data_IF_374774371128
#
_entry.id   IF_374774371128
#
_cell.length_a   1.000
_cell.length_b   1.000
_cell.length_c   1.000
_cell.angle_alpha   90.00
_cell.angle_beta   90.00
_cell.angle_gamma   90.00
#
_symmetry.space_group_name_H-M   'P 1'
#
loop_
_entity.id
_entity.type
_entity.pdbx_description
1 polymer ?
#
# COMPACT_ATOMS: atom_id res chain seq x y z
N UNK A 1 -10.21 9.24 3.04
CA UNK A 1 -8.87 9.14 3.70
C UNK A 1 -8.78 7.56 4.38
N UNK A 2 -8.67 6.21 3.55
CA UNK A 2 -9.16 4.95 4.29
C UNK A 2 -8.00 5.10 5.18
N UNK A 3 -8.77 3.36 5.99
CA UNK A 3 -7.35 3.53 7.49
C UNK A 3 -6.01 2.80 7.18
N UNK A 4 -5.95 2.31 6.64
CA UNK A 4 -4.45 1.88 5.74
C UNK A 4 -3.36 3.20 5.08
N UNK A 5 -4.29 4.26 5.10
CA UNK A 5 -3.29 5.47 4.74
C UNK A 5 -3.43 6.38 5.60
N UNK A 6 -4.13 6.30 6.77
CA UNK A 6 -3.76 6.84 8.03
C UNK A 6 -3.05 6.30 9.11
N UNK A 7 -2.66 5.19 8.76
CA UNK A 7 -1.83 3.95 9.52
C UNK A 7 -0.36 4.88 9.34
N UNK A 8 -0.15 4.95 7.42
CA UNK A 8 1.12 4.82 6.86
C UNK A 8 1.26 6.37 7.23
N UNK A 9 0.34 7.05 6.97
CA UNK A 9 0.66 8.87 7.61
C UNK A 9 1.25 8.79 8.76
N UNK A 10 0.90 8.04 9.74
CA UNK A 10 1.23 8.44 11.08
C UNK A 10 2.41 7.49 11.30
N UNK A 11 2.48 6.76 10.45
CA UNK A 11 4.03 5.54 10.63
C UNK A 11 5.00 6.79 10.24
N UNK A 12 4.82 7.43 9.13
CA UNK A 12 5.93 8.19 8.61
C UNK A 12 5.92 9.62 8.91
N UNK A 13 4.94 9.72 9.96
CA UNK A 13 5.05 11.24 10.98
C UNK A 13 6.24 10.64 12.23
N UNK A 14 6.06 9.50 12.62
CA UNK A 14 7.23 9.46 13.87
C UNK A 14 8.02 9.08 13.32
N UNK A 15 8.88 8.54 12.08
CA UNK A 15 9.88 8.49 11.78
C UNK A 15 10.47 9.69 11.06
N UNK A 16 9.44 9.83 10.63
CA UNK A 16 10.26 11.90 10.43
C UNK A 16 10.69 12.46 11.87
N UNK A 17 10.09 12.46 12.88
CA UNK A 17 10.65 12.89 14.04
C UNK A 17 11.53 12.11 14.84
N UNK A 18 11.67 10.97 14.66
CA UNK A 18 13.03 10.18 15.18
C UNK A 18 14.17 10.50 13.98
N UNK A 19 13.78 10.74 12.94
CA UNK A 19 14.90 11.22 11.97
C UNK A 19 15.52 12.77 12.20
N UNK A 20 14.37 13.68 12.61
CA UNK A 20 14.53 15.00 12.73
C UNK A 20 15.08 15.08 14.72
N UNK A 21 15.14 14.19 15.18
CA UNK A 21 15.56 14.24 16.73
C UNK A 21 17.06 13.30 16.95
N UNK A 22 17.24 12.63 16.09
CA UNK A 22 18.55 11.49 16.06
C UNK A 22 18.16 10.33 17.02
N UNK A 23 16.69 10.42 18.00
CA UNK A 23 16.55 9.14 18.37
C UNK A 23 15.37 8.97 18.69
N UNK A 24 14.96 7.85 19.38
CA UNK A 24 13.42 7.23 19.09
C UNK A 24 13.67 6.93 20.65
N UNK A 25 12.59 7.36 21.45
CA UNK A 25 11.86 6.47 22.38
C UNK A 25 11.05 5.60 22.81
N UNK A 26 11.30 5.07 23.81
CA UNK A 26 10.47 3.55 24.00
C UNK A 26 8.96 3.77 23.78
N UNK A 27 7.95 5.05 23.64
CA UNK A 27 6.94 5.41 23.57
C UNK A 27 6.52 5.26 21.84
N UNK A 28 7.76 5.54 21.00
CA UNK A 28 7.55 5.80 19.48
C UNK A 28 7.72 4.76 18.93
N UNK A 29 8.86 3.87 19.79
CA UNK A 29 8.72 2.59 19.51
C UNK A 29 7.37 1.85 19.62
N UNK A 30 6.76 1.72 20.73
CA UNK A 30 5.54 0.67 21.09
C UNK A 30 4.12 1.82 19.81
N UNK A 31 4.47 2.62 19.88
CA UNK A 31 3.45 3.09 18.91
C UNK A 31 3.59 2.56 17.40
N UNK A 32 4.95 2.26 17.11
CA UNK A 32 5.40 1.96 15.32
C UNK A 32 4.75 0.65 15.78
N UNK A 33 5.15 -0.21 16.61
CA UNK A 33 4.88 -1.80 16.56
C UNK A 33 2.91 -2.04 16.59
N UNK A 34 2.26 -0.95 17.54
CA UNK A 34 1.07 -0.96 17.52
C UNK A 34 0.14 -0.71 15.52
N UNK A 35 0.88 0.30 15.22
CA UNK A 35 0.56 0.69 14.04
C UNK A 35 1.05 -0.28 12.61
N UNK A 36 2.30 -0.94 12.90
CA UNK A 36 2.68 -2.61 11.87
C UNK A 36 0.96 -3.61 11.98
N UNK A 37 0.99 -3.70 13.07
CA UNK A 37 0.07 -4.60 14.29
C UNK A 37 -1.33 -4.64 13.08
N UNK A 38 -1.73 -3.30 13.17
CA UNK A 38 -2.79 -2.31 12.47
C UNK A 38 -2.91 -2.71 11.40
N UNK A 39 -1.83 -2.20 10.83
CA UNK A 39 -1.35 -1.98 9.28
C UNK A 39 -1.47 -3.62 8.46
N UNK A 40 -1.06 -4.43 9.24
CA UNK A 40 -1.47 -6.35 8.36
C UNK A 40 -3.06 -6.38 8.76
N UNK A 41 -3.72 -5.73 9.53
CA UNK A 41 -5.44 -6.21 9.24
C UNK A 41 -6.15 -5.13 7.96
N UNK A 42 -5.03 -4.91 7.29
CA UNK A 42 -5.52 -3.50 6.32
C UNK A 42 -5.42 -4.52 5.00
N UNK A 43 -6.39 -3.99 4.07
CA UNK A 43 -6.93 -5.02 2.84
C UNK A 43 -5.80 -5.46 2.01
N UNK A 44 -4.71 -4.80 1.66
CA UNK A 44 -3.47 -5.06 0.97
C UNK A 44 -2.56 -6.05 1.64
N UNK A 45 -2.74 -6.00 2.87
CA UNK A 45 -2.02 -7.35 3.62
C UNK A 45 -2.99 -8.69 3.96
N UNK A 46 -4.44 -8.44 3.56
CA UNK A 46 -4.95 -10.34 3.55
C UNK A 46 -4.02 -11.27 2.86
N UNK A 47 -3.65 -11.91 3.26
CA UNK A 47 -3.52 -13.53 3.47
C UNK A 47 -4.54 -13.74 2.36
N UNK A 48 -3.69 -14.54 0.98
CA UNK A 48 -4.35 -15.40 -0.25
C UNK A 48 -4.11 -16.34 -0.29
N UNK A 49 -4.93 -17.21 -1.19
CA UNK A 49 -4.36 -18.70 -1.40
C UNK A 49 -3.81 -18.58 -3.08
N UNK A 50 -2.26 -17.86 -2.93
CA UNK A 50 -1.85 -17.81 -4.10
C UNK A 50 -0.44 -18.21 -4.38
N UNK A 51 0.20 -19.20 -5.51
CA UNK A 51 1.44 -19.92 -5.27
C UNK A 51 2.45 -18.82 -5.00
N UNK A 52 2.70 -17.50 -5.74
CA UNK A 52 3.59 -16.78 -5.82
C UNK A 52 3.76 -15.55 -5.21
N UNK A 53 2.13 -15.27 -4.44
CA UNK A 53 1.95 -14.11 -3.76
C UNK A 53 1.39 -13.97 -2.29
N UNK A 54 2.02 -13.58 -1.02
CA UNK A 54 1.40 -13.86 0.25
C UNK A 54 0.21 -13.28 0.58
N UNK A 55 0.47 -11.51 -0.07
CA UNK A 55 -0.58 -10.67 0.08
C UNK A 55 -0.85 -10.00 -1.17
N UNK A 56 -2.45 -9.93 -1.13
CA UNK A 56 -3.99 -9.18 -1.43
C UNK A 56 -2.93 -8.20 -2.61
N UNK A 57 -2.13 -7.06 -1.53
CA UNK A 57 -1.82 -5.86 -2.61
C UNK A 57 -0.27 -6.56 -3.42
N UNK A 58 0.32 -7.43 -3.07
CA UNK A 58 1.94 -8.47 -4.51
C UNK A 58 1.16 -9.15 -5.24
N UNK A 59 -0.16 -9.50 -5.11
CA UNK A 59 -1.25 -10.02 -6.42
C UNK A 59 -1.43 -8.59 -7.24
N UNK A 60 -2.16 -7.53 -7.38
CA UNK A 60 -2.49 -6.51 -7.73
C UNK A 60 -1.30 -5.99 -8.55
N UNK A 61 -0.57 -5.52 -7.52
CA UNK A 61 1.18 -5.44 -8.67
C UNK A 61 1.65 -6.17 -9.54
N UNK A 62 1.66 -7.90 -9.30
CA UNK A 62 1.83 -8.35 -10.19
C UNK A 62 1.00 -8.54 -11.41
N UNK A 63 -0.05 -8.50 -11.55
CA UNK A 63 -0.87 -8.07 -12.65
C UNK A 63 -0.57 -6.53 -13.28
N UNK A 64 -0.48 -5.88 -12.05
CA UNK A 64 0.24 -4.61 -13.66
C UNK A 64 1.99 -4.82 -13.86
N UNK A 65 2.71 -5.48 -13.21
CA UNK A 65 3.81 -5.73 -13.74
C UNK A 65 3.68 -6.62 -14.81
N UNK A 66 2.97 -7.37 -15.00
CA UNK A 66 2.46 -8.33 -16.50
C UNK A 66 1.84 -7.91 -17.30
N UNK A 67 1.25 -6.80 -17.62
CA UNK A 67 0.51 -6.21 -18.74
C UNK A 67 -0.88 -6.00 -18.10
N UNK A 68 -1.36 -7.14 -17.60
CA UNK A 68 -3.02 -7.21 -16.92
C UNK A 68 -3.82 -5.83 -16.24
N UNK A 69 -3.22 -4.33 -16.53
CA UNK A 69 -3.40 -3.06 -16.00
C UNK A 69 -5.25 -3.32 -15.82
N UNK A 70 -6.43 -3.70 -16.47
CA UNK A 70 -7.22 -3.46 -16.25
C UNK A 70 -8.01 -4.68 -15.33
N UNK A 71 -7.51 -5.93 -15.25
CA UNK A 71 -8.00 -7.03 -14.24
C UNK A 71 -7.23 -6.05 -12.91
N UNK A 72 -6.06 -5.81 -12.65
CA UNK A 72 -5.58 -5.06 -11.47
C UNK A 72 -6.31 -4.01 -10.75
N UNK A 73 -6.87 -3.62 -11.96
CA UNK A 73 -8.02 -2.02 -11.72
C UNK A 73 -9.62 -3.01 -11.02
N UNK A 74 -9.26 -3.80 -11.64
CA UNK A 74 -11.24 -4.37 -11.30
C UNK A 74 -10.91 -5.26 -9.90
N UNK A 75 -9.56 -5.78 -9.79
CA UNK A 75 -9.65 -6.83 -8.24
C UNK A 75 -9.46 -5.57 -7.39
N UNK A 76 -8.99 -4.40 -7.53
CA UNK A 76 -8.79 -2.72 -6.71
C UNK A 76 -10.23 -2.81 -6.30
N UNK A 77 -10.96 -3.11 -7.40
CA UNK A 77 -12.71 -2.34 -6.85
C UNK A 77 -13.16 -3.63 -5.99
N UNK A 78 -13.34 -5.02 -6.73
CA UNK A 78 -13.97 -6.01 -5.88
C UNK A 78 -13.34 -6.09 -4.24
N UNK A 79 -12.21 -5.50 -4.66
CA UNK A 79 -11.38 -6.07 -2.90
C UNK A 79 -11.25 -4.47 -2.15
N UNK A 80 -12.60 -4.08 -2.61
CA UNK A 80 -12.88 -1.96 -2.28
C UNK A 80 -11.01 -1.59 -1.74
N UNK A 81 -10.13 -1.58 -2.54
CA UNK A 81 -8.55 -1.02 -2.06
C UNK A 81 -8.78 0.12 -2.80
N UNK A 82 -8.17 0.68 -2.41
CA UNK A 82 -8.32 2.37 -3.00
C UNK A 82 -6.59 2.62 -3.38
N UNK A 83 -6.75 3.46 -4.49
CA UNK A 83 -5.19 3.67 -5.22
C UNK A 83 -4.26 4.34 -3.76
N UNK A 84 -4.87 5.18 -3.00
CA UNK A 84 -4.16 5.57 -1.55
C UNK A 84 -3.77 4.06 -0.79
N UNK A 85 -4.72 3.22 -0.68
CA UNK A 85 -4.11 1.73 0.04
C UNK A 85 -2.80 1.04 -0.95
N UNK A 86 -3.32 0.80 -2.01
CA UNK A 86 -2.56 -0.03 -2.93
C UNK A 86 -0.76 0.75 -2.75
N UNK A 87 -1.08 2.08 -3.22
CA UNK A 87 0.49 2.89 -3.29
C UNK A 87 0.97 3.16 -1.97
N UNK A 88 0.57 3.23 -1.27
CA UNK A 88 0.70 2.99 0.02
C UNK A 88 1.33 1.90 0.78
N UNK A 89 0.59 0.64 0.20
CA UNK A 89 0.96 -0.85 0.04
C UNK A 89 2.49 -1.16 -0.23
N UNK A 90 2.48 -0.27 -1.51
CA UNK A 90 3.82 -1.05 -2.62
C UNK A 90 4.71 0.13 -1.69
N UNK A 91 4.54 0.94 -1.35
CA UNK A 91 5.88 2.42 -0.97
C UNK A 91 6.41 1.59 0.53
N UNK A 92 5.57 1.40 1.25
CA UNK A 92 5.92 0.99 2.58
C UNK A 92 6.57 -1.03 2.58
N UNK A 93 6.31 -2.09 2.01
CA UNK A 93 6.54 -3.25 1.70
C UNK A 93 7.40 -3.48 0.27
N UNK A 94 7.65 -2.96 -0.29
CA UNK A 94 8.61 -2.90 -1.68
C UNK A 94 9.62 -3.14 -1.12
N UNK A 95 10.59 -3.73 -0.33
CA UNK A 95 11.74 -4.08 0.04
C UNK A 95 12.89 -4.12 -0.80
N UNK A 96 12.60 -5.17 -1.63
CA UNK A 96 13.63 -5.61 -2.66
C UNK A 96 13.28 -4.69 -3.94
N UNK A 97 12.43 -3.24 -4.20
CA UNK A 97 12.89 -2.66 -5.37
C UNK A 97 12.23 -3.14 -6.81
N UNK A 98 11.34 -4.34 -6.43
CA UNK A 98 10.82 -5.11 -7.93
C UNK A 98 9.82 -4.28 -8.26
N UNK A 99 9.15 -3.09 -7.85
CA UNK A 99 8.01 -2.30 -8.33
C UNK A 99 8.08 -0.93 -8.08
N UNK A 100 9.35 -0.38 -7.51
CA UNK A 100 9.45 0.72 -7.69
C UNK A 100 9.86 1.98 -9.42
N UNK A 101 10.23 1.21 -10.09
CA UNK A 101 10.45 1.66 -11.03
C UNK A 101 9.25 1.59 -12.23
N UNK A 102 7.98 0.51 -11.44
CA UNK A 102 7.09 0.08 -12.37
C UNK A 102 6.04 1.64 -12.17
N UNK A 103 5.95 1.88 -10.69
CA UNK A 103 4.91 2.95 -10.38
C UNK A 103 5.33 4.41 -10.10
N UNK A 104 5.78 4.56 -11.58
CA UNK A 104 5.57 6.50 -12.06
C UNK A 104 4.71 7.22 -11.41
N UNK A 105 4.80 8.49 -10.85
CA UNK A 105 3.61 9.56 -10.75
C UNK A 105 2.65 9.65 -12.34
N UNK A 106 3.12 9.75 -13.08
CA UNK A 106 2.19 9.61 -14.50
C UNK A 106 1.09 8.45 -14.76
N UNK A 107 2.11 7.22 -14.02
CA UNK A 107 1.07 6.09 -13.48
C UNK A 107 0.21 5.77 -12.78
N UNK A 108 0.80 6.32 -11.68
CA UNK A 108 -0.37 6.61 -10.28
C UNK A 108 -1.34 7.40 -10.54
N UNK A 109 -0.85 8.42 -11.13
CA UNK A 109 -2.39 9.49 -11.62
C UNK A 109 -3.00 8.28 -12.96
N UNK A 110 -2.96 7.73 -13.81
CA UNK A 110 -4.01 6.93 -14.56
C UNK A 110 -4.89 5.74 -13.44
N UNK A 111 -4.34 5.46 -12.75
CA UNK A 111 -4.96 4.05 -11.96
C UNK A 111 -5.92 5.08 -10.86
N UNK A 112 -5.39 5.95 -10.72
CA UNK A 112 -6.47 6.63 -9.70
C UNK A 112 -7.56 6.95 -10.83
N UNK A 113 -7.64 8.10 -11.48
CA UNK A 113 -8.48 8.34 -13.07
C UNK A 113 -9.25 6.77 -13.42
N UNK A 114 -8.64 5.58 -13.40
CA UNK A 114 -9.51 4.76 -14.10
C UNK A 114 -10.17 4.01 -12.86
N UNK A 115 -9.64 3.80 -11.42
CA UNK A 115 -10.66 3.68 -10.74
C UNK A 115 -11.51 4.26 -10.25
N UNK A 116 -11.28 5.62 -9.93
CA UNK A 116 -13.03 6.40 -9.63
C UNK A 116 -14.02 6.53 -10.60
N UNK A 117 -13.19 6.07 -12.44
CA UNK A 117 -14.34 6.07 -13.21
C UNK A 117 -15.65 4.77 -13.14
N UNK A 118 -14.40 3.08 -12.36
CA UNK A 118 -14.77 2.37 -12.63
C UNK A 118 -15.51 2.21 -11.12
N UNK A 119 -14.59 2.31 -10.21
CA UNK A 119 -15.06 1.75 -8.61
C UNK A 119 -16.10 2.51 -8.11
N UNK A 120 -16.51 3.98 -8.66
CA UNK A 120 -17.03 4.93 -7.89
C UNK A 120 -18.72 5.14 -8.31
N UNK A 121 -18.87 4.10 -9.22
CA UNK A 121 -20.23 4.50 -10.07
C UNK A 121 -21.42 3.42 -9.25
#
# INVERSE_FOLDING_TARGET
>A
MSEQAKILAELQEIIMTILKNGAASEAEGHRIDELEALLHEQKCYQEIDHEAYEYRGEEIAGLFATDHYMEAIDKMCECEITPEDFFGFIAYHDEDEEYIDLFTDAFIAEVKKDYASKCKS
#
